data_IF_215342980773
#
_entry.id   IF_215342980773
#
_cell.length_a   1.000
_cell.length_b   1.000
_cell.length_c   1.000
_cell.angle_alpha   90.00
_cell.angle_beta   90.00
_cell.angle_gamma   90.00
#
_symmetry.space_group_name_H-M   'P 1'
#
loop_
_entity.id
_entity.type
_entity.pdbx_description
1 polymer ?
#
# COMPACT_ATOMS: atom_id res chain seq x y z
N UNK A 1 -12.71 -6.20 27.80
CA UNK A 1 -13.28 -6.39 26.82
C UNK A 1 -12.77 -7.10 25.87
N UNK A 2 -13.07 -8.47 24.75
CA UNK A 2 -11.94 -8.58 24.06
C UNK A 2 -11.68 -7.58 22.68
N UNK A 3 -10.08 -7.61 22.44
CA UNK A 3 -9.82 -6.95 21.50
C UNK A 3 -10.48 -6.70 20.35
N UNK A 4 -11.47 -7.56 19.73
CA UNK A 4 -12.51 -7.87 18.59
C UNK A 4 -13.61 -6.91 19.14
N UNK A 5 -14.05 -7.19 20.62
CA UNK A 5 -15.24 -6.63 20.38
C UNK A 5 -14.81 -4.59 20.85
N UNK A 6 -13.23 -4.65 20.89
CA UNK A 6 -13.04 -3.23 20.92
C UNK A 6 -13.32 -2.21 19.43
N UNK A 7 -12.70 -3.39 18.50
CA UNK A 7 -12.43 -3.06 16.98
C UNK A 7 -14.53 -2.62 16.73
N UNK A 8 -15.40 -3.64 16.89
CA UNK A 8 -16.94 -3.83 17.06
C UNK A 8 -17.31 -2.55 17.32
N UNK A 9 -16.93 -2.14 18.18
CA UNK A 9 -17.62 -0.38 19.15
C UNK A 9 -17.21 0.37 18.81
N UNK A 10 -15.94 0.63 17.54
CA UNK A 10 -15.44 1.79 17.51
C UNK A 10 -16.40 1.52 16.13
N UNK A 11 -16.33 1.04 15.57
CA UNK A 11 -16.76 0.63 13.63
C UNK A 11 -18.73 0.90 14.20
N UNK A 12 -19.25 0.33 14.88
CA UNK A 12 -20.60 0.98 14.99
C UNK A 12 -20.80 2.53 15.76
N UNK A 13 -19.60 2.74 16.25
CA UNK A 13 -19.92 4.18 16.96
C UNK A 13 -19.71 5.17 15.58
N UNK A 14 -18.17 4.87 14.99
CA UNK A 14 -18.30 5.49 13.51
C UNK A 14 -19.56 5.53 12.81
N UNK A 15 -19.64 4.60 12.46
CA UNK A 15 -21.00 3.78 11.18
C UNK A 15 -22.37 4.88 11.99
N UNK A 16 -22.71 4.93 13.35
CA UNK A 16 -24.05 5.92 13.60
C UNK A 16 -23.88 7.24 13.67
N UNK A 17 -22.61 7.84 13.46
CA UNK A 17 -22.61 9.58 13.27
C UNK A 17 -21.53 9.96 12.13
N UNK A 18 -21.26 8.55 11.12
CA UNK A 18 -20.42 8.86 9.60
C UNK A 18 -20.72 9.89 8.76
N UNK A 19 -22.26 10.20 8.78
CA UNK A 19 -22.94 10.71 7.76
C UNK A 19 -22.37 12.72 8.47
N UNK A 20 -22.04 12.87 9.34
CA UNK A 20 -22.45 14.26 10.29
C UNK A 20 -20.58 14.52 10.18
N UNK A 21 -19.74 13.47 10.24
CA UNK A 21 -18.41 13.23 10.01
C UNK A 21 -17.49 13.67 8.66
N UNK A 22 -18.73 12.93 7.91
CA UNK A 22 -18.17 13.27 6.41
C UNK A 22 -18.17 15.05 5.84
N UNK A 23 -18.83 15.49 6.98
CA UNK A 23 -18.70 17.31 6.92
C UNK A 23 -17.53 17.82 7.62
N UNK A 24 -17.31 17.31 8.19
CA UNK A 24 -15.96 17.76 9.15
C UNK A 24 -14.16 16.89 8.41
N UNK A 25 -13.20 17.48 9.17
CA UNK A 25 -12.11 17.11 8.30
C UNK A 25 -11.88 15.57 9.10
N UNK A 26 -12.34 14.81 9.56
CA UNK A 26 -12.23 13.97 10.24
C UNK A 26 -12.19 12.47 9.39
N UNK A 27 -11.50 11.88 8.83
CA UNK A 27 -11.35 10.96 7.73
C UNK A 27 -11.34 9.80 8.52
N UNK A 28 -11.87 8.61 7.52
CA UNK A 28 -11.85 7.13 8.48
C UNK A 28 -10.63 6.56 9.08
N UNK A 29 -9.66 6.80 8.05
CA UNK A 29 -8.25 6.93 8.60
C UNK A 29 -7.88 7.47 9.79
N UNK A 30 -8.00 8.98 9.62
CA UNK A 30 -8.02 9.82 11.45
C UNK A 30 -8.70 9.41 12.28
N UNK A 31 -9.96 9.05 11.87
CA UNK A 31 -10.79 8.41 13.33
C UNK A 31 -10.25 7.49 13.54
N UNK A 32 -10.02 6.21 13.03
CA UNK A 32 -9.69 5.12 13.62
C UNK A 32 -8.35 4.86 13.77
N UNK A 33 -7.33 5.76 13.82
CA UNK A 33 -5.95 5.49 14.35
C UNK A 33 -6.21 6.61 15.66
N UNK A 34 -6.94 7.46 15.58
CA UNK A 34 -6.90 7.79 16.66
C UNK A 34 -8.01 7.19 18.11
N UNK A 35 -8.80 6.53 17.24
CA UNK A 35 -9.78 5.27 17.97
C UNK A 35 -8.40 4.05 19.09
N UNK A 36 -7.82 3.74 17.66
CA UNK A 36 -6.61 3.05 18.58
C UNK A 36 -5.58 3.49 19.55
N UNK A 37 -4.94 4.55 18.58
CA UNK A 37 -3.69 5.23 20.11
C UNK A 37 -5.01 5.61 21.64
N UNK A 38 -6.07 6.03 21.48
CA UNK A 38 -6.67 5.81 22.43
C UNK A 38 -7.29 4.64 23.35
N UNK A 39 -7.68 3.65 22.55
CA UNK A 39 -7.63 1.77 23.36
C UNK A 39 -6.52 1.38 23.61
N UNK A 40 -5.42 1.36 22.76
CA UNK A 40 -4.19 0.90 23.29
C UNK A 40 -3.41 1.76 24.51
N UNK A 41 -3.61 3.65 24.77
CA UNK A 41 -3.06 4.28 25.61
C UNK A 41 -4.14 3.59 26.78
N UNK A 42 -5.24 3.84 26.95
CA UNK A 42 -6.06 2.99 27.91
C UNK A 42 -5.85 1.32 28.58
N UNK A 43 -5.06 0.65 27.63
CA UNK A 43 -4.69 -0.84 28.16
C UNK A 43 -6.21 -1.87 27.62
N UNK A 44 -7.17 -1.05 26.35
CA UNK A 44 -8.08 -1.65 26.10
C UNK A 44 -7.88 -3.22 25.30
N UNK A 45 -6.91 -2.64 24.67
CA UNK A 45 -6.14 -3.65 23.48
C UNK A 45 -4.36 -3.48 23.38
N UNK A 46 -4.12 -4.83 23.40
CA UNK A 46 -3.11 -5.26 23.64
C UNK A 46 -1.97 -5.06 22.05
N UNK A 47 -0.70 -4.13 22.70
CA UNK A 47 0.03 -3.66 21.90
C UNK A 47 1.36 -4.64 21.04
N UNK A 48 1.11 -5.94 21.22
CA UNK A 48 1.51 -6.69 20.98
C UNK A 48 0.91 -6.81 19.22
N UNK A 49 1.47 -6.48 18.16
CA UNK A 49 0.67 -6.86 17.18
C UNK A 49 1.54 -7.65 16.10
N UNK A 50 2.96 -7.68 16.55
CA UNK A 50 3.73 -9.01 15.68
C UNK A 50 3.62 -10.18 15.47
N UNK A 51 3.36 -10.88 14.94
CA UNK A 51 2.58 -12.24 14.57
C UNK A 51 1.32 -12.77 15.24
N UNK A 52 0.95 -13.63 14.47
CA UNK A 52 -0.69 -14.20 14.52
C UNK A 52 -1.76 -14.13 14.15
N UNK A 53 -2.29 -14.16 14.58
CA UNK A 53 -3.96 -13.74 14.14
C UNK A 53 -4.22 -12.22 13.09
N UNK A 54 -3.59 -11.71 13.83
CA UNK A 54 -3.47 -9.61 13.74
C UNK A 54 -2.81 -9.69 12.32
N UNK A 55 -1.80 -9.91 12.57
CA UNK A 55 -0.79 -9.92 11.19
C UNK A 55 -1.10 -10.67 9.95
N UNK A 56 -2.03 -11.71 10.29
CA UNK A 56 -2.38 -12.50 9.01
C UNK A 56 -3.84 -11.82 8.53
N UNK A 57 -4.43 -11.42 9.34
CA UNK A 57 -5.12 -10.44 8.87
C UNK A 57 -5.15 -8.87 7.98
N UNK A 58 -3.92 -8.50 8.23
CA UNK A 58 -3.21 -7.33 7.74
C UNK A 58 -2.86 -7.65 6.17
N UNK A 59 -2.41 -8.98 6.59
CA UNK A 59 -1.60 -9.22 5.06
C UNK A 59 -2.62 -9.76 3.86
N UNK A 60 -3.62 -10.28 4.33
CA UNK A 60 -5.23 -10.49 3.76
C UNK A 60 -5.51 -9.04 3.06
N UNK A 61 -5.69 -8.35 3.92
CA UNK A 61 -6.68 -6.56 3.98
C UNK A 61 -5.40 -6.14 2.56
N UNK A 62 -3.74 -6.27 2.81
CA UNK A 62 -3.29 -5.79 1.87
C UNK A 62 -3.20 -6.65 0.67
N UNK A 63 -3.31 -8.00 0.54
CA UNK A 63 -3.41 -9.18 -0.80
C UNK A 63 -4.66 -8.64 -1.43
N UNK A 64 -6.51 -7.75 -0.71
CA UNK A 64 -7.52 -8.06 -1.32
C UNK A 64 -7.31 -6.22 -1.76
N UNK A 65 -6.77 -5.53 -1.24
CA UNK A 65 -6.66 -4.30 -1.56
C UNK A 65 -5.73 -4.26 -3.16
N UNK A 66 -4.07 -4.65 -3.44
CA UNK A 66 -3.72 -4.89 -4.15
C UNK A 66 -4.43 -5.51 -4.92
N UNK A 67 -5.11 -6.28 -5.09
CA UNK A 67 -5.82 -7.48 -6.36
C UNK A 67 -6.62 -6.18 -6.86
N UNK A 68 -7.55 -5.74 -5.95
CA UNK A 68 -8.71 -4.78 -6.15
C UNK A 68 -8.36 -3.22 -6.95
N UNK A 69 -7.14 -2.86 -6.67
CA UNK A 69 -6.52 -1.57 -7.14
C UNK A 69 -6.01 -2.01 -8.40
N UNK A 70 -5.33 -3.26 -8.90
CA UNK A 70 -4.59 -3.61 -9.60
C UNK A 70 -5.46 -4.16 -10.88
N UNK A 71 -7.01 -4.48 -10.23
CA UNK A 71 -7.92 -5.15 -11.43
C UNK A 71 -8.94 -4.14 -11.90
N UNK A 72 -8.55 -2.97 -11.12
CA UNK A 72 -9.57 -1.37 -11.98
C UNK A 72 -8.50 -0.91 -13.18
N UNK A 73 -7.26 -1.21 -13.04
CA UNK A 73 -6.74 -0.46 -13.80
C UNK A 73 -6.89 -0.82 -15.46
N UNK A 74 -7.51 0.13 -16.14
CA UNK A 74 -7.67 -0.11 -17.73
C UNK A 74 -6.53 0.13 -18.59
N UNK A 75 -5.68 -1.07 -18.78
CA UNK A 75 -4.27 -0.85 -19.45
C UNK A 75 -4.57 -0.42 -20.74
N UNK A 76 -5.44 -0.74 -21.11
CA UNK A 76 -5.72 -0.21 -22.67
C UNK A 76 -6.23 1.20 -22.57
N UNK A 77 -6.76 1.76 -21.55
CA UNK A 77 -7.13 3.44 -21.15
C UNK A 77 -5.35 3.90 -21.28
N UNK A 78 -5.03 3.49 -20.34
CA UNK A 78 -3.60 3.70 -20.49
C UNK A 78 -2.46 3.98 -21.42
N UNK A 79 -2.86 3.02 -22.22
CA UNK A 79 -2.46 2.88 -23.56
C UNK A 79 -2.76 4.01 -24.65
N UNK A 80 -4.36 4.16 -24.43
CA UNK A 80 -4.96 4.85 -25.43
C UNK A 80 -4.97 6.90 -25.14
N UNK A 81 -4.87 7.20 -23.77
CA UNK A 81 -4.99 8.52 -23.07
C UNK A 81 -3.04 9.18 -22.70
N UNK A 82 -2.66 8.39 -23.40
CA UNK A 82 -1.16 9.01 -23.73
C UNK A 82 -0.66 8.55 -22.31
N UNK A 83 -0.68 7.50 -21.56
CA UNK A 83 -0.26 7.18 -20.39
C UNK A 83 1.31 7.31 -19.76
N UNK A 84 1.62 8.03 -20.42
CA UNK A 84 3.18 8.83 -20.43
C UNK A 84 3.57 9.49 -18.72
N UNK A 85 2.02 9.85 -18.09
CA UNK A 85 2.30 10.82 -16.67
C UNK A 85 2.53 9.17 -15.83
N UNK A 86 1.57 8.35 -15.75
CA UNK A 86 2.01 7.05 -14.89
C UNK A 86 2.81 6.91 -15.34
N UNK A 87 3.30 6.46 -15.86
CA UNK A 87 4.77 5.72 -16.62
C UNK A 87 5.73 6.10 -15.94
N UNK A 88 5.39 7.53 -16.27
CA UNK A 88 6.86 8.24 -15.67
C UNK A 88 7.12 8.45 -14.61
N UNK A 89 5.94 8.34 -13.67
CA UNK A 89 5.80 8.53 -11.71
C UNK A 89 6.29 7.02 -11.71
N UNK A 90 6.31 5.94 -12.08
CA UNK A 90 6.41 4.56 -11.36
C UNK A 90 7.54 4.35 -12.35
N UNK A 91 8.01 4.45 -13.30
CA UNK A 91 9.33 3.88 -14.20
C UNK A 91 10.41 4.59 -13.80
N UNK A 92 10.58 6.19 -13.57
CA UNK A 92 11.06 7.45 -13.02
C UNK A 92 10.96 7.72 -11.89
N UNK A 93 9.92 8.36 -11.33
CA UNK A 93 9.70 8.81 -10.46
C UNK A 93 9.51 8.15 -8.99
N UNK A 94 9.51 6.89 -9.09
CA UNK A 94 9.25 5.82 -7.47
C UNK A 94 10.65 5.47 -7.34
N UNK A 95 11.72 5.02 -8.30
CA UNK A 95 13.14 4.27 -8.15
C UNK A 95 14.06 5.73 -7.67
N UNK A 96 13.64 6.71 -8.17
CA UNK A 96 14.24 8.12 -7.68
C UNK A 96 13.76 8.50 -6.49
N UNK A 97 12.34 8.72 -6.09
CA UNK A 97 11.80 8.38 -4.57
C UNK A 97 12.28 7.87 -3.56
N UNK A 98 12.76 6.26 -4.02
CA UNK A 98 13.30 5.29 -3.31
C UNK A 98 14.60 6.01 -2.96
N UNK A 99 15.58 6.04 -4.40
CA UNK A 99 17.03 6.23 -4.31
C UNK A 99 17.31 7.20 -3.16
N UNK A 100 16.99 8.79 -3.50
CA UNK A 100 16.57 9.68 -2.65
C UNK A 100 16.15 9.85 -1.12
N UNK A 101 15.29 8.28 -0.71
CA UNK A 101 14.95 8.12 0.30
C UNK A 101 16.07 7.24 1.22
N UNK A 102 16.79 6.51 0.33
CA UNK A 102 18.16 6.11 0.99
C UNK A 102 19.10 6.79 0.65
N UNK A 103 19.37 7.57 0.46
CA UNK A 103 20.55 8.78 0.63
C UNK A 103 20.32 9.68 1.84
N UNK A 104 19.06 10.16 1.66
CA UNK A 104 18.63 10.94 3.55
C UNK A 104 18.13 9.98 4.01
N UNK A 105 17.89 9.02 4.57
CA UNK A 105 17.75 8.19 5.84
C UNK A 105 19.20 7.54 6.16
N UNK A 106 20.32 7.66 4.91
CA UNK A 106 21.75 7.11 5.47
C UNK A 106 22.51 8.48 5.90
N UNK A 107 22.36 9.35 5.50
CA UNK A 107 22.39 11.49 6.33
C UNK A 107 22.24 11.51 7.53
N UNK A 108 21.01 11.36 7.46
CA UNK A 108 20.12 11.93 8.95
C UNK A 108 20.09 10.87 9.75
N UNK A 109 19.56 9.37 9.90
CA UNK A 109 18.78 8.59 10.61
C UNK A 109 20.59 7.93 11.09
N UNK A 110 21.75 8.57 11.49
CA UNK A 110 23.17 7.83 11.69
C UNK A 110 23.18 6.86 12.54
N UNK A 111 23.80 5.76 11.98
CA UNK A 111 24.16 4.06 12.48
C UNK A 111 23.48 3.34 11.42
N UNK A 112 22.33 3.50 10.68
CA UNK A 112 21.61 2.61 9.57
C UNK A 112 22.42 2.31 8.42
N UNK A 113 22.46 0.99 8.27
CA UNK A 113 23.39 0.39 7.44
C UNK A 113 22.15 0.36 6.00
N UNK A 114 23.03 0.38 5.10
CA UNK A 114 22.00 1.12 3.99
C UNK A 114 21.22 0.66 3.48
N UNK A 115 21.56 -1.22 3.56
CA UNK A 115 20.04 -2.16 3.07
C UNK A 115 18.75 -1.77 4.33
N UNK A 116 18.70 -1.13 5.28
CA UNK A 116 17.82 -0.42 6.60
C UNK A 116 17.32 0.55 5.99
N UNK A 117 18.40 1.59 5.22
CA UNK A 117 17.42 2.89 4.93
C UNK A 117 17.35 2.51 3.76
N UNK A 118 17.01 1.74 2.84
CA UNK A 118 16.71 0.97 1.85
C UNK A 118 15.09 0.56 1.69
N UNK A 119 15.36 -0.10 3.19
CA UNK A 119 13.64 -0.80 3.93
C UNK A 119 12.83 0.53 3.76
N UNK A 120 13.33 1.56 4.53
CA UNK A 120 12.38 3.02 5.22
C UNK A 120 12.10 3.23 3.91
N UNK A 121 13.39 3.12 2.56
CA UNK A 121 12.50 4.09 1.87
C UNK A 121 11.37 3.43 0.97
N UNK A 122 12.20 1.91 0.44
CA UNK A 122 10.85 1.11 0.12
C UNK A 122 9.56 1.16 0.80
N UNK A 123 9.51 1.24 2.09
CA UNK A 123 8.06 1.27 2.49
C UNK A 123 7.43 2.57 2.72
N UNK A 124 8.03 3.64 2.44
CA UNK A 124 7.61 5.01 2.63
C UNK A 124 7.53 5.24 1.06
N UNK A 125 7.83 4.71 -0.01
CA UNK A 125 8.14 5.10 -1.32
C UNK A 125 6.43 5.11 -1.76
N UNK A 126 5.77 4.04 -1.89
CA UNK A 126 4.21 4.07 -1.87
C UNK A 126 2.92 5.12 -1.86
N UNK A 127 2.01 5.18 -2.15
CA UNK A 127 1.08 6.48 -2.03
C UNK A 127 -0.04 6.01 -2.02
N UNK A 128 -1.27 6.54 -0.93
CA UNK A 128 -2.29 5.90 -0.75
C UNK A 128 -3.16 6.87 -1.43
N UNK A 129 -4.71 6.47 -2.33
CA UNK A 129 -5.04 7.61 -2.91
C UNK A 129 -6.39 7.65 -2.35
N UNK A 130 -6.49 6.51 -1.26
CA UNK A 130 -7.89 6.44 -0.64
C UNK A 130 -7.69 7.57 0.33
N UNK A 131 -6.52 7.50 1.47
CA UNK A 131 -5.90 8.93 1.96
C UNK A 131 -6.49 10.70 1.40
N UNK A 132 -6.34 10.28 0.19
CA UNK A 132 -6.90 11.75 -1.20
C UNK A 132 -7.75 11.58 -2.07
N UNK A 133 -8.78 11.14 -1.17
CA UNK A 133 -10.09 10.99 -1.74
C UNK A 133 -11.09 12.28 -2.37
N UNK A 134 -10.95 13.06 -1.57
CA UNK A 134 -11.24 14.53 -1.76
C UNK A 134 -10.45 14.98 -3.25
N UNK A 135 -9.25 14.89 -3.22
CA UNK A 135 -8.60 15.47 -4.69
C UNK A 135 -9.22 14.81 -5.73
N UNK A 136 -9.07 13.58 -5.56
CA UNK A 136 -9.06 12.43 -6.94
C UNK A 136 -10.79 12.47 -7.07
N UNK A 137 -11.48 12.54 -6.47
CA UNK A 137 -13.17 12.64 -6.57
C UNK A 137 -13.45 14.22 -7.44
N UNK A 138 -12.36 15.39 -6.77
CA UNK A 138 -12.86 16.43 -6.95
C UNK A 138 -13.05 16.80 -8.56
N UNK A 139 -14.25 17.17 -9.22
CA UNK A 139 -14.40 18.27 -10.74
C UNK A 139 -13.48 19.29 -10.88
N UNK A 140 -12.35 20.20 -9.96
CA UNK A 140 -11.65 20.97 -10.11
C UNK A 140 -10.96 20.76 -10.97
N UNK A 141 -10.17 19.11 -9.93
CA UNK A 141 -8.99 18.30 -11.21
C UNK A 141 -9.81 18.11 -12.03
N UNK A 142 -8.83 18.01 -13.38
CA UNK A 142 -8.78 17.12 -14.73
C UNK A 142 -8.68 15.81 -15.02
N UNK A 143 -9.86 15.12 -15.26
CA UNK A 143 -10.21 13.95 -15.34
C UNK A 143 -9.10 13.40 -15.50
N UNK A 144 -8.25 13.80 -16.33
CA UNK A 144 -7.06 12.94 -17.11
C UNK A 144 -5.66 13.01 -15.86
N UNK A 145 -5.57 13.87 -14.41
CA UNK A 145 -4.86 14.10 -13.43
C UNK A 145 -5.56 13.38 -12.68
N UNK A 146 -6.40 12.97 -12.54
CA UNK A 146 -7.35 12.07 -11.45
C UNK A 146 -7.08 10.64 -11.85
N UNK A 147 -6.96 10.51 -12.79
CA UNK A 147 -6.75 8.66 -13.33
C UNK A 147 -5.59 8.30 -13.52
N UNK A 148 -4.62 9.87 -13.80
CA UNK A 148 -3.12 9.49 -13.51
C UNK A 148 -2.76 9.38 -12.01
N UNK A 149 -3.04 9.83 -11.29
CA UNK A 149 -3.30 9.57 -9.48
C UNK A 149 -3.48 8.49 -9.39
N UNK A 150 -4.88 8.27 -9.79
CA UNK A 150 -5.49 6.52 -9.53
C UNK A 150 -4.60 5.36 -9.71
N UNK A 151 -4.08 5.70 -11.02
CA UNK A 151 -3.30 4.98 -12.03
C UNK A 151 -2.02 4.30 -11.21
N UNK A 152 -1.58 5.83 -10.84
CA UNK A 152 0.35 5.35 -10.04
C UNK A 152 0.05 5.40 -8.56
N UNK A 153 -0.92 5.46 -7.81
CA UNK A 153 -0.89 4.86 -6.65
C UNK A 153 -1.32 3.54 -6.28
N UNK A 154 -2.29 3.03 -7.38
CA UNK A 154 -2.86 1.75 -7.36
C UNK A 154 -1.92 0.76 -7.90
N UNK A 155 -0.66 1.41 -8.39
CA UNK A 155 0.35 0.85 -9.17
C UNK A 155 1.56 0.15 -8.09
N UNK A 156 1.70 1.48 -7.55
CA UNK A 156 2.84 1.97 -7.08
C UNK A 156 3.53 0.63 -5.40
N UNK A 157 2.19 0.46 -4.96
CA UNK A 157 1.90 -0.29 -3.72
C UNK A 157 2.32 -1.58 -4.22
N UNK A 158 1.67 -2.27 -5.16
CA UNK A 158 2.39 -3.24 -5.93
C UNK A 158 3.98 -3.55 -6.46
N UNK A 159 4.49 -2.31 -6.98
CA UNK A 159 5.27 -2.57 -7.58
C UNK A 159 6.81 -1.64 -6.50
N UNK A 160 6.05 -1.26 -4.90
CA UNK A 160 6.88 -1.46 -3.84
C UNK A 160 7.34 -2.55 -3.47
N UNK A 161 6.60 -3.82 -3.53
CA UNK A 161 7.01 -4.94 -2.89
C UNK A 161 8.30 -5.97 -3.63
N UNK A 162 8.35 -5.83 -4.79
CA UNK A 162 10.00 -6.35 -5.45
C UNK A 162 10.89 -5.58 -4.83
N UNK A 163 10.95 -4.29 -4.41
CA UNK A 163 12.18 -3.33 -4.03
C UNK A 163 12.40 -3.74 -2.45
N UNK A 164 11.06 -3.88 -1.66
CA UNK A 164 11.03 -4.12 -0.37
C UNK A 164 11.77 -5.57 -0.21
N UNK A 165 10.87 -6.46 -1.09
CA UNK A 165 11.71 -7.71 -0.89
C UNK A 165 13.26 -7.99 -1.02
N UNK A 166 13.94 -7.18 -2.21
CA UNK A 166 15.50 -7.30 -2.16
C UNK A 166 15.98 -6.85 -0.98
N UNK A 167 15.58 -5.62 -0.47
CA UNK A 167 16.55 -5.21 0.23
C UNK A 167 16.07 -5.54 1.88
N UNK A 168 15.02 -6.41 2.08
CA UNK A 168 15.01 -7.31 2.98
C UNK A 168 15.70 -8.44 3.48
N UNK A 169 16.03 -8.86 2.13
CA UNK A 169 17.02 -10.11 1.48
C UNK A 169 18.17 -9.65 1.99
N UNK A 170 18.86 -8.46 1.42
CA UNK A 170 20.23 -7.75 1.40
C UNK A 170 20.31 -7.34 2.90
N UNK A 171 19.16 -7.07 3.59
CA UNK A 171 19.71 -6.71 5.18
C UNK A 171 20.18 -7.99 5.92
N UNK A 172 19.32 -8.52 5.79
CA UNK A 172 19.14 -10.04 6.83
C UNK A 172 20.34 -11.11 6.52
N UNK A 173 21.55 -10.82 5.73
CA UNK A 173 22.55 -11.13 5.46
C UNK A 173 23.66 -10.63 5.94
N UNK A 174 24.48 -10.66 6.77
CA UNK A 174 26.12 -10.04 7.02
C UNK A 174 26.81 -11.37 6.33
N UNK A 175 26.87 -12.35 5.78
CA UNK A 175 27.91 -13.54 5.78
C UNK A 175 27.32 -14.19 4.39
N UNK A 176 26.50 -14.24 3.16
CA UNK A 176 26.28 -14.65 1.94
C UNK A 176 27.05 -14.16 0.97
N UNK A 177 27.12 -14.67 -0.77
CA UNK A 177 27.36 -13.93 -1.57
C UNK A 177 26.00 -13.08 -2.05
N UNK A 178 26.04 -11.55 -1.95
CA UNK A 178 25.10 -11.14 -2.60
C UNK A 178 24.62 -11.32 -3.88
N UNK A 179 24.97 -12.10 -4.72
CA UNK A 179 24.61 -13.15 -5.97
C UNK A 179 23.49 -14.10 -5.37
N UNK A 180 23.17 -14.64 -4.44
CA UNK A 180 22.60 -15.23 -4.30
C UNK A 180 21.44 -15.03 -3.35
N UNK A 181 21.55 -13.89 -3.05
CA UNK A 181 20.14 -13.25 -2.78
C UNK A 181 19.27 -12.33 -3.66
N UNK A 182 20.08 -12.12 -4.23
CA UNK A 182 19.72 -11.41 -5.55
C UNK A 182 18.60 -12.58 -6.70
N UNK A 183 19.41 -13.63 -6.69
CA UNK A 183 18.74 -15.13 -7.10
C UNK A 183 17.42 -15.18 -6.38
N UNK A 184 17.44 -15.25 -5.20
CA UNK A 184 16.16 -15.54 -4.56
C UNK A 184 15.64 -14.36 -4.36
N UNK A 185 15.46 -13.23 -3.88
CA UNK A 185 14.67 -12.15 -4.16
C UNK A 185 14.26 -12.08 -6.07
N UNK A 186 15.21 -12.25 -6.59
CA UNK A 186 14.49 -12.67 -8.48
C UNK A 186 13.18 -14.03 -8.66
N UNK A 187 14.14 -14.97 -7.73
CA UNK A 187 13.07 -16.48 -7.49
C UNK A 187 11.87 -16.24 -7.15
N UNK A 188 11.90 -15.37 -5.81
CA UNK A 188 10.36 -14.99 -5.34
C UNK A 188 9.52 -13.83 -6.12
N UNK A 189 10.16 -13.30 -6.53
CA UNK A 189 9.54 -12.29 -7.78
C UNK A 189 8.99 -12.56 -9.13
N UNK A 190 9.78 -13.61 -9.54
CA UNK A 190 9.60 -14.53 -10.50
C UNK A 190 8.31 -15.55 -10.63
N UNK A 191 8.02 -16.48 -9.61
CA UNK A 191 7.15 -17.10 -9.32
C UNK A 191 6.68 -16.35 -8.50
N UNK A 192 6.20 -15.25 -7.98
CA UNK A 192 4.60 -14.81 -7.26
C UNK A 192 4.11 -13.90 -8.49
N UNK A 193 4.92 -13.56 -9.66
CA UNK A 193 4.40 -12.89 -10.77
C UNK A 193 3.68 -13.84 -11.54
N UNK A 194 4.18 -15.17 -12.01
CA UNK A 194 4.17 -16.30 -13.05
C UNK A 194 2.95 -16.72 -12.30
N UNK A 195 2.88 -17.09 -10.81
CA UNK A 195 1.13 -17.45 -10.31
C UNK A 195 0.18 -16.34 -10.26
N UNK A 196 0.25 -15.39 -10.20
CA UNK A 196 -0.23 -14.33 -10.22
C UNK A 196 -0.92 -14.03 -11.43
N UNK A 197 0.08 -14.44 -12.55
CA UNK A 197 -0.90 -14.73 -14.21
C UNK A 197 -1.55 -15.58 -14.09
N UNK A 198 -0.92 -17.07 -14.16
CA UNK A 198 -1.74 -17.86 -13.84
C UNK A 198 -3.21 -18.24 -13.02
N UNK A 199 -3.10 -18.14 -12.20
CA UNK A 199 -4.50 -17.56 -10.85
C UNK A 199 -5.43 -16.35 -11.84
N UNK A 200 -4.94 -15.56 -12.46
CA UNK A 200 -5.73 -13.93 -12.61
C UNK A 200 -6.65 -14.36 -14.16
N UNK A 201 -5.62 -14.99 -14.76
CA UNK A 201 -5.85 -15.69 -16.21
C UNK A 201 -7.13 -16.75 -16.03
N UNK A 202 -6.85 -17.35 -15.73
CA UNK A 202 -7.43 -18.65 -15.06
C UNK A 202 -8.57 -18.49 -14.81
N UNK A 203 -8.49 -18.23 -13.42
CA UNK A 203 -9.65 -17.32 -12.63
C UNK A 203 -10.74 -16.45 -13.54
N UNK A 204 -9.82 -14.95 -13.42
CA UNK A 204 -10.65 -14.36 -14.26
C UNK A 204 -11.52 -14.88 -15.91
N UNK A 205 -10.96 -15.82 -16.51
CA UNK A 205 -11.49 -16.41 -18.01
C UNK A 205 -12.61 -17.43 -17.46
N UNK A 206 -12.29 -18.05 -16.43
CA UNK A 206 -13.78 -19.14 -15.83
C UNK A 206 -14.69 -18.14 -15.33
N UNK A 207 -14.54 -17.08 -14.03
CA UNK A 207 -15.55 -16.35 -14.07
C UNK A 207 -15.91 -15.49 -15.04
N UNK A 208 -15.36 -15.12 -15.72
CA UNK A 208 -16.48 -14.16 -17.09
C UNK A 208 -17.03 -15.11 -17.97
N UNK A 209 -16.78 -16.58 -18.24
CA UNK A 209 -17.48 -17.49 -19.16
C UNK A 209 -18.50 -17.94 -18.18
N UNK A 210 -18.34 -17.85 -16.63
CA UNK A 210 -19.27 -18.43 -15.88
C UNK A 210 -20.72 -17.15 -15.48
N UNK A 211 -19.93 -16.12 -15.68
CA UNK A 211 -20.99 -14.74 -15.54
C UNK A 211 -21.55 -14.85 -16.83
N UNK A 212 -21.71 -15.06 -18.17
CA UNK A 212 -21.79 -14.98 -19.78
C UNK A 212 -23.02 -15.77 -19.70
N UNK A 213 -22.62 -17.35 -18.77
CA UNK A 213 -23.58 -18.45 -19.26
C UNK A 213 -25.12 -18.56 -17.61
N UNK A 214 -24.61 -17.35 -17.20
CA UNK A 214 -25.51 -17.33 -16.17
C UNK A 214 -25.63 -18.22 -15.09
N UNK A 215 -24.40 -18.77 -14.86
CA UNK A 215 -23.90 -19.58 -14.04
C UNK A 215 -23.69 -18.83 -12.61
N UNK A 216 -23.55 -17.72 -12.40
CA UNK A 216 -22.75 -17.58 -11.39
C UNK A 216 -23.96 -15.87 -10.37
N UNK A 217 -24.40 -15.97 -9.34
CA UNK A 217 -25.29 -14.88 -8.95
C UNK A 217 -24.26 -13.32 -8.04
N UNK A 218 -24.21 -12.54 -8.09
CA UNK A 218 -24.27 -11.53 -8.19
C UNK A 218 -22.73 -11.68 -6.76
N UNK A 219 -23.87 -11.85 -5.83
CA UNK A 219 -22.65 -12.03 -3.98
C UNK A 219 -21.66 -13.31 -4.53
N UNK A 220 -21.92 -14.35 -5.23
CA UNK A 220 -20.56 -15.01 -5.31
C UNK A 220 -19.95 -14.31 -6.22
N UNK A 221 -20.03 -13.64 -7.48
CA UNK A 221 -19.05 -13.32 -8.22
C UNK A 221 -18.43 -12.34 -7.69
N UNK A 222 -18.68 -11.38 -6.42
CA UNK A 222 -17.79 -10.48 -5.83
C UNK A 222 -17.19 -11.46 -5.02
N UNK A 223 -17.75 -12.46 -4.29
CA UNK A 223 -16.64 -13.41 -3.29
C UNK A 223 -15.71 -14.29 -4.02
N UNK A 224 -15.77 -14.34 -5.45
CA UNK A 224 -15.35 -14.95 -6.44
C UNK A 224 -13.75 -13.86 -6.49
N UNK A 225 -13.87 -12.72 -6.59
CA UNK A 225 -12.89 -11.70 -6.71
C UNK A 225 -12.06 -11.79 -5.72
N UNK A 226 -12.75 -11.72 -4.47
CA UNK A 226 -11.77 -11.94 -3.00
C UNK A 226 -11.02 -13.06 -3.72
N UNK A 227 -11.93 -14.03 -3.31
CA UNK A 227 -11.11 -15.84 -3.33
C UNK A 227 -9.64 -15.67 -4.03
N UNK A 228 -9.76 -15.39 -5.30
CA UNK A 228 -8.64 -15.55 -6.40
C UNK A 228 -7.36 -14.61 -6.30
N UNK A 229 -7.44 -13.48 -5.40
CA UNK A 229 -6.41 -13.07 -4.55
C UNK A 229 -6.37 -13.49 -3.56
N UNK A 230 -6.59 -14.01 -2.67
CA UNK A 230 -6.46 -15.30 -1.44
C UNK A 230 -5.92 -16.34 -2.35
N UNK A 231 -6.32 -16.88 -3.64
CA UNK A 231 -5.72 -18.05 -3.83
C UNK A 231 -4.37 -17.69 -4.64
N UNK A 232 -4.34 -16.36 -5.45
CA UNK A 232 -2.84 -16.22 -5.69
C UNK A 232 -1.73 -16.03 -5.11
N UNK A 233 -2.09 -15.47 -3.54
CA UNK A 233 -1.16 -15.63 -2.33
C UNK A 233 -0.84 -16.45 -1.71
N UNK A 234 -2.00 -17.43 -1.54
CA UNK A 234 -1.30 -18.76 -0.90
C UNK A 234 -0.74 -19.56 -2.55
N UNK A 235 -1.14 -19.44 -3.05
CA UNK A 235 -0.76 -19.97 -4.22
C UNK A 235 0.83 -20.00 -4.61
N UNK A 236 1.40 -18.86 -4.67
CA UNK A 236 3.13 -17.84 -4.31
C UNK A 236 3.51 -18.52 -3.41
N UNK A 237 3.09 -18.53 -2.28
CA UNK A 237 3.61 -18.93 -0.95
C UNK A 237 3.93 -20.49 -0.86
N UNK A 238 3.13 -21.65 -1.62
CA UNK A 238 3.27 -22.68 -2.08
C UNK A 238 4.58 -23.34 -3.12
N UNK A 239 5.10 -22.18 -3.54
CA UNK A 239 5.97 -22.30 -4.35
C UNK A 239 7.39 -21.14 -4.61
N UNK A 240 7.32 -21.22 -3.17
CA UNK A 240 8.29 -20.06 -2.36
C UNK A 240 8.34 -18.84 -3.21
N UNK A 241 7.19 -18.24 -3.95
CA UNK A 241 7.44 -16.95 -4.20
C UNK A 241 6.15 -16.13 -3.81
N UNK A 242 6.87 -14.47 -4.08
CA UNK A 242 5.87 -13.56 -3.42
C UNK A 242 4.61 -13.41 -3.10
N UNK A 243 4.09 -13.85 -2.29
CA UNK A 243 2.15 -13.47 -2.26
C UNK A 243 1.79 -12.52 -2.14
N UNK A 244 2.03 -11.54 -2.02
CA UNK A 244 1.87 -9.62 -2.22
C UNK A 244 2.36 -9.18 -4.14
N UNK A 245 3.15 -9.86 -4.70
CA UNK A 245 3.19 -9.78 -5.97
C UNK A 245 2.54 -10.53 -7.02
N UNK A 246 2.32 -11.91 -5.94
CA UNK A 246 0.98 -12.77 -7.27
C UNK A 246 -0.44 -11.98 -6.91
N UNK A 247 -0.53 -11.69 -5.87
CA UNK A 247 -2.31 -11.11 -5.46
C UNK A 247 -2.10 -9.64 -6.96
N UNK A 248 -1.06 -8.66 -6.58
CA UNK A 248 -1.25 -8.01 -7.43
C UNK A 248 -1.24 -8.04 -9.18
N UNK A 249 -0.31 -8.86 -9.56
CA UNK A 249 -0.35 -9.63 -10.67
C UNK A 249 -1.43 -10.36 -11.14
N UNK A 250 -2.06 -11.05 -10.15
CA UNK A 250 -3.26 -11.46 -10.25
C UNK A 250 -4.43 -10.36 -10.73
N UNK A 251 -4.44 -9.74 -10.11
CA UNK A 251 -5.59 -8.73 -10.00
C UNK A 251 -5.29 -7.73 -11.49
N UNK A 252 -3.97 -7.36 -12.22
CA UNK A 252 -4.09 -6.70 -13.13
C UNK A 252 -4.29 -7.78 -14.32
N UNK A 253 -4.45 -9.56 -14.28
CA UNK A 253 -4.80 -10.18 -15.28
C UNK A 253 -5.96 -10.15 -15.48
N UNK A 254 -6.93 -10.39 -14.20
CA UNK A 254 -8.16 -11.04 -14.05
C UNK A 254 -8.73 -9.31 -14.38
N UNK A 255 -8.42 -8.18 -14.37
CA UNK A 255 -8.99 -6.86 -14.51
C UNK A 255 -8.58 -6.74 -16.03
N UNK A 256 -7.75 -7.24 -16.77
CA UNK A 256 -7.59 -7.65 -18.46
C UNK A 256 -8.93 -8.25 -19.17
N UNK A 257 -9.12 -9.33 -17.96
CA UNK A 257 -9.97 -10.44 -19.03
C UNK A 257 -11.46 -9.88 -18.52
N UNK A 258 -11.98 -9.48 -17.31
CA UNK A 258 -13.46 -9.11 -16.73
C UNK A 258 -13.95 -7.38 -17.52
N UNK A 259 -13.21 -6.56 -18.01
CA UNK A 259 -13.02 -5.58 -18.39
C UNK A 259 -14.89 -5.02 -19.05
N UNK A 260 -15.66 -5.94 -19.57
CA UNK A 260 -17.15 -5.60 -20.12
C UNK A 260 -17.94 -5.75 -19.17
N UNK A 261 -17.38 -6.56 -17.88
CA UNK A 261 -18.60 -6.78 -16.88
C UNK A 261 -18.20 -6.08 -15.40
N UNK A 262 -17.15 -5.37 -15.47
CA UNK A 262 -16.51 -4.93 -14.24
C UNK A 262 -16.71 -4.21 -13.19
N UNK A 263 -17.60 -2.75 -13.70
CA UNK A 263 -17.89 -1.82 -12.89
C UNK A 263 -18.65 -2.25 -11.44
N UNK A 264 -19.70 -3.23 -11.40
CA UNK A 264 -20.35 -3.58 -10.08
C UNK A 264 -19.78 -4.51 -9.59
N UNK A 265 -18.27 -5.25 -9.64
CA UNK A 265 -17.83 -6.07 -9.62
C UNK A 265 -16.74 -5.52 -8.55
N UNK A 266 -16.24 -4.55 -9.19
CA UNK A 266 -15.21 -3.48 -8.04
C UNK A 266 -15.75 -2.55 -7.53
N UNK A 267 -16.86 -1.82 -7.46
CA UNK A 267 -17.70 -1.13 -6.26
C UNK A 267 -17.82 -1.94 -5.18
N UNK A 268 -18.03 -3.31 -4.79
CA UNK A 268 -18.39 -3.95 -3.68
C UNK A 268 -16.91 -4.56 -2.97
N UNK A 269 -15.65 -4.41 -3.69
CA UNK A 269 -14.46 -4.70 -3.22
C UNK A 269 -13.92 -3.24 -2.63
N UNK A 270 -14.49 -2.08 -3.02
CA UNK A 270 -14.17 -1.12 -2.49
C UNK A 270 -14.69 -0.72 -1.12
N UNK A 271 -16.44 -1.46 -1.11
CA UNK A 271 -16.28 -1.13 0.08
C UNK A 271 -15.60 -2.03 1.35
N UNK A 272 -15.55 -2.96 0.52
CA UNK A 272 -15.04 -3.80 1.58
C UNK A 272 -13.55 -3.86 2.41
N UNK A 273 -12.92 -3.25 0.93
CA UNK A 273 -11.50 -2.88 0.94
C UNK A 273 -11.45 -1.24 2.29
N UNK A 274 -12.51 -0.28 1.98
CA UNK A 274 -12.86 0.76 3.21
C UNK A 274 -12.43 -0.20 4.68
N UNK A 275 -13.69 -0.90 5.11
CA UNK A 275 -13.89 -1.84 5.85
C UNK A 275 -12.29 -1.74 6.27
N UNK A 276 -11.50 -2.83 5.79
CA UNK A 276 -10.47 -3.67 6.46
C UNK A 276 -9.34 -2.40 6.48
N UNK A 277 -9.01 -1.07 5.47
CA UNK A 277 -8.37 0.07 5.57
C UNK A 277 -8.70 0.63 7.02
N UNK A 278 -10.17 0.49 7.36
CA UNK A 278 -10.67 1.20 8.82
C UNK A 278 -9.46 0.08 9.82
N UNK A 279 -9.88 -0.94 10.01
CA UNK A 279 -9.12 -1.80 10.90
C UNK A 279 -7.76 -2.15 10.64
N UNK A 280 -7.25 -1.33 9.62
CA UNK A 280 -5.81 -1.25 9.78
C UNK A 280 -5.04 -0.08 10.12
N UNK A 281 -5.82 0.83 10.27
CA UNK A 281 -5.80 1.86 10.67
C UNK A 281 -5.81 2.34 12.21
N UNK A 282 -6.61 1.52 13.08
CA UNK A 282 -7.09 1.19 13.95
C UNK A 282 -6.17 0.53 14.67
N UNK A 283 -5.98 -0.84 13.53
CA UNK A 283 -4.62 -1.15 14.79
C UNK A 283 -3.10 -0.58 14.84
N UNK A 284 -2.88 -0.03 13.45
CA UNK A 284 -1.78 1.24 13.46
C UNK A 284 -1.85 2.01 14.67
N UNK A 285 -3.13 2.33 14.47
CA UNK A 285 -3.14 3.27 15.71
C UNK A 285 -2.41 3.05 17.28
N UNK A 286 -3.14 1.34 17.43
CA UNK A 286 -2.79 0.75 18.77
C UNK A 286 -1.18 0.70 18.76
N UNK A 287 -0.66 0.66 17.88
CA UNK A 287 0.91 0.29 17.62
C UNK A 287 1.38 1.58 17.72
N UNK A 288 1.12 2.75 17.19
CA UNK A 288 2.09 4.07 17.17
C UNK A 288 2.48 4.39 18.68
N UNK A 289 1.94 4.44 19.58
CA UNK A 289 2.72 4.64 21.04
C UNK A 289 4.35 3.84 21.31
N UNK A 290 3.63 2.50 20.92
CA UNK A 290 5.03 2.14 20.95
C UNK A 290 6.36 1.93 19.99
N UNK A 291 5.90 2.98 18.88
CA UNK A 291 7.20 2.99 18.03
C UNK A 291 7.60 4.46 18.28
N UNK A 292 6.78 5.21 19.01
CA UNK A 292 7.57 6.81 19.45
C UNK A 292 8.52 6.86 20.17
N UNK A 293 8.76 5.81 21.02
CA UNK A 293 10.66 5.96 21.72
C UNK A 293 11.22 5.84 20.96
N UNK A 294 11.20 5.28 19.65
CA UNK A 294 12.83 5.73 18.90
C UNK A 294 12.42 6.92 18.09
N UNK A 295 11.40 7.81 17.99
CA UNK A 295 11.26 9.29 17.68
C UNK A 295 12.57 10.09 18.07
N UNK A 296 13.61 10.62 17.07
CA UNK A 296 14.67 11.50 17.48
C UNK A 296 14.26 12.57 16.59
N UNK A 297 14.94 13.86 16.62
CA UNK A 297 14.31 15.23 15.72
C UNK A 297 15.02 14.70 14.40
N UNK A 298 15.79 13.88 14.37
CA UNK A 298 16.74 13.39 12.68
C UNK A 298 15.51 12.24 12.09
N UNK A 299 14.61 11.33 12.95
CA UNK A 299 13.68 11.16 12.71
C UNK A 299 12.60 12.22 11.94
N UNK A 300 12.22 13.00 12.94
CA UNK A 300 10.90 14.39 12.22
C UNK A 300 11.49 14.66 11.36
N UNK A 301 12.63 14.87 11.13
CA UNK A 301 13.35 15.49 9.74
C UNK A 301 12.64 14.69 8.11
N UNK A 302 13.06 13.43 8.49
CA UNK A 302 13.60 12.71 7.57
C UNK A 302 11.74 12.27 6.90
N UNK A 303 10.97 12.22 7.94
CA UNK A 303 9.16 12.41 8.12
C UNK A 303 9.09 13.33 7.24
N UNK A 304 9.57 14.76 7.84
CA UNK A 304 8.81 16.15 6.81
C UNK A 304 9.19 16.25 5.34
N UNK A 305 10.59 16.09 5.22
CA UNK A 305 11.16 15.16 4.18
C UNK A 305 11.03 14.58 3.32
N UNK A 306 10.21 12.54 3.57
CA UNK A 306 9.66 11.87 3.14
C UNK A 306 8.11 12.80 2.26
N UNK A 307 7.49 13.42 3.20
CA UNK A 307 6.46 13.87 2.37
C UNK A 307 6.43 15.25 1.35
N UNK A 308 7.69 15.43 1.15
CA UNK A 308 7.95 16.64 1.11
C UNK A 308 9.05 16.67 -0.02
N UNK A 309 10.01 16.71 -0.17
CA UNK A 309 11.05 16.74 -0.78
C UNK A 309 11.12 16.13 -1.45
N UNK A 310 11.49 14.43 -0.97
CA UNK A 310 12.05 13.28 -1.32
C UNK A 310 10.97 12.48 -2.24
N UNK A 311 9.79 13.29 -1.80
CA UNK A 311 8.59 13.03 -3.22
C UNK A 311 8.28 13.92 -4.42
N UNK A 312 8.39 15.33 -3.94
CA UNK A 312 8.10 16.32 -4.97
C UNK A 312 9.63 16.38 -5.80
N UNK A 313 10.53 16.57 -5.83
CA UNK A 313 11.53 16.57 -6.27
C UNK A 313 11.45 15.46 -6.94
N UNK A 314 11.59 14.06 -7.02
CA UNK A 314 11.93 13.03 -8.37
C UNK A 314 9.90 12.91 -9.07
N UNK A 315 8.66 13.62 -8.36
CA UNK A 315 8.02 13.42 -9.75
C UNK A 315 7.87 14.78 -10.69
N UNK A 316 8.50 16.29 -10.19
CA UNK A 316 9.24 17.24 -10.75
C UNK A 316 9.89 16.70 -11.96
N UNK A 317 11.07 16.00 -11.59
CA UNK A 317 12.47 15.48 -12.53
C UNK A 317 11.64 14.02 -13.94
N UNK A 318 10.88 13.66 -13.29
CA UNK A 318 9.97 12.43 -13.78
C UNK A 318 8.93 13.31 -14.63
N UNK A 319 8.36 14.08 -14.41
CA UNK A 319 7.40 14.96 -15.63
C UNK A 319 8.05 15.86 -16.66
N UNK A 320 8.77 16.47 -16.14
CA UNK A 320 9.93 16.65 -17.03
C UNK A 320 10.18 16.74 -18.43
N UNK A 321 9.69 17.58 -19.42
CA UNK A 321 8.80 17.54 -21.00
C UNK A 321 7.97 16.88 -21.21
N UNK A 322 7.10 16.84 -20.01
CA UNK A 322 5.38 16.42 -20.17
C UNK A 322 4.57 17.77 -20.41
N UNK A 323 4.69 18.49 -20.82
CA UNK A 323 3.80 19.57 -21.09
C UNK A 323 2.97 19.67 -20.23
N UNK A 324 3.14 19.78 -18.75
CA UNK A 324 2.19 19.88 -17.90
C UNK A 324 2.65 21.63 -17.11
N UNK A 325 1.29 22.36 -16.54
CA UNK A 325 1.42 23.33 -15.48
C UNK A 325 2.35 22.77 -14.93
N UNK A 326 3.02 23.84 -14.37
CA UNK A 326 4.09 23.69 -12.88
C UNK A 326 3.17 23.50 -11.74
N UNK A 327 2.19 24.11 -11.84
CA UNK A 327 0.80 23.82 -10.92
C UNK A 327 0.60 22.63 -10.82
N UNK A 328 -0.03 21.80 -11.93
CA UNK A 328 -0.22 20.56 -12.04
C UNK A 328 1.44 19.54 -11.33
N UNK A 329 2.56 20.18 -12.06
CA UNK A 329 3.26 19.24 -11.22
C UNK A 329 3.52 19.23 -9.81
N UNK A 330 3.63 20.18 -9.37
CA UNK A 330 3.07 21.24 -7.89
C UNK A 330 2.31 19.94 -7.23
N UNK A 331 1.12 19.89 -7.53
CA UNK A 331 -0.51 19.44 -7.04
C UNK A 331 0.48 17.66 -6.87
N UNK A 332 0.65 17.15 -8.23
CA UNK A 332 1.02 15.49 -8.41
C UNK A 332 2.15 15.27 -7.39
N UNK A 333 3.43 16.21 -7.10
CA UNK A 333 4.25 16.03 -6.17
C UNK A 333 3.70 16.28 -4.90
N UNK A 334 2.89 17.30 -4.34
CA UNK A 334 2.56 16.99 -3.20
C UNK A 334 1.66 16.21 -2.51
N UNK A 335 0.63 15.64 -3.73
CA UNK A 335 -0.44 14.64 -3.37
C UNK A 335 0.30 13.15 -3.14
N UNK A 336 0.79 12.98 -2.56
CA UNK A 336 1.58 11.56 -2.30
C UNK A 336 1.24 11.10 -1.05
N UNK A 337 0.10 10.92 -0.17
CA UNK A 337 -0.16 10.81 0.67
C UNK A 337 0.46 9.29 1.27
N UNK A 338 0.71 8.76 2.51
CA UNK A 338 1.46 8.03 2.62
C UNK A 338 0.42 6.80 3.91
N UNK A 339 0.31 6.04 3.46
CA UNK A 339 -1.19 5.15 4.21
C UNK A 339 -1.19 3.41 4.45
N UNK A 340 -1.88 3.21 3.95
CA UNK A 340 -2.26 0.95 4.07
C UNK A 340 -1.25 0.75 3.70
N UNK A 341 -0.52 0.84 2.75
CA UNK A 341 0.61 -0.45 2.19
C UNK A 341 1.59 0.29 3.28
N UNK A 342 2.09 1.32 3.38
CA UNK A 342 3.08 1.71 4.33
C UNK A 342 3.17 1.21 5.72
N UNK A 343 2.07 0.92 5.93
CA UNK A 343 2.00 0.56 7.57
C UNK A 343 1.87 -1.29 7.39
N UNK A 344 1.23 -1.62 6.59
CA UNK A 344 1.62 -3.36 6.02
C UNK A 344 2.77 -3.87 6.42
N UNK A 345 3.47 -3.20 4.92
CA UNK A 345 4.93 -3.28 4.76
C UNK A 345 6.11 -3.09 5.67
N UNK A 346 5.28 -2.70 6.68
CA UNK A 346 6.52 -2.11 8.10
C UNK A 346 6.73 -3.50 8.66
N UNK A 347 4.81 -3.40 9.04
CA UNK A 347 4.58 -4.94 10.00
C UNK A 347 5.47 -5.93 9.55
N UNK A 348 4.96 -6.51 8.09
CA UNK A 348 5.56 -7.79 7.21
C UNK A 348 7.56 -7.64 7.74
N UNK A 349 7.99 -6.36 7.37
CA UNK A 349 9.21 -6.24 7.67
C UNK A 349 10.02 -6.61 9.78
N UNK A 350 8.61 -5.99 10.12
CA UNK A 350 8.85 -6.27 11.68
C UNK A 350 8.87 -8.00 11.88
N UNK A 351 8.39 -8.64 11.37
CA UNK A 351 8.22 -9.94 11.27
C UNK A 351 9.10 -10.92 10.33
N UNK A 352 9.36 -10.38 9.02
CA UNK A 352 10.31 -11.18 8.03
C UNK A 352 11.53 -11.14 8.78
N UNK A 353 11.99 -9.71 9.44
CA UNK A 353 13.65 -9.68 10.02
C UNK A 353 13.49 -8.90 11.08
N UNK A 354 12.94 -9.64 12.50
CA UNK A 354 13.02 -8.59 13.39
C UNK A 354 14.31 -8.82 14.15
N UNK A 355 15.24 -8.92 13.80
CA UNK A 355 16.65 -9.20 14.40
C UNK A 355 17.87 -7.51 13.24
N UNK A 356 16.72 -7.23 12.61
CA UNK A 356 17.25 -5.85 11.97
C UNK A 356 18.09 -4.68 13.24
N UNK A 357 18.86 -4.73 13.17
CA UNK A 357 19.82 -3.72 14.35
C UNK A 357 19.24 -2.47 14.60
N UNK A 358 18.01 -1.69 13.94
CA UNK A 358 17.37 -0.53 13.66
C UNK A 358 16.46 -0.67 13.45
N UNK A 359 15.62 -1.84 13.41
CA UNK A 359 14.57 -1.96 13.10
C UNK A 359 13.34 -0.79 13.70
N UNK A 360 13.59 -0.37 15.40
CA UNK A 360 12.69 0.72 16.40
C UNK A 360 13.03 2.16 15.34
N UNK A 361 13.74 2.39 14.80
CA UNK A 361 14.09 3.36 13.48
C UNK A 361 13.41 2.84 12.20
N UNK A 362 13.34 1.95 12.15
CA UNK A 362 12.77 1.66 10.63
C UNK A 362 10.70 2.20 10.92
N UNK A 363 10.65 1.38 12.30
CA UNK A 363 9.11 1.24 12.41
C UNK A 363 8.58 2.99 12.87
N UNK A 364 9.62 3.64 13.69
CA UNK A 364 9.58 4.93 14.23
C UNK A 364 9.31 5.78 12.78
N UNK A 365 9.93 6.18 11.89
CA UNK A 365 10.20 6.67 10.65
C UNK A 365 9.01 6.53 10.10
N UNK A 366 8.51 5.25 9.83
CA UNK A 366 7.11 4.75 9.31
C UNK A 366 6.19 5.36 10.12
N UNK A 367 5.65 5.38 10.98
CA UNK A 367 4.77 5.26 12.05
C UNK A 367 4.58 6.81 12.17
N UNK A 368 5.85 7.56 12.11
CA UNK A 368 5.19 9.01 12.20
C UNK A 368 5.50 9.77 11.10
N UNK A 369 5.61 9.34 9.69
CA UNK A 369 5.80 9.61 8.49
C UNK A 369 3.99 9.10 7.77
N UNK A 370 3.04 8.16 8.16
CA UNK A 370 2.15 8.01 7.85
C UNK A 370 1.17 8.59 8.78
N UNK A 371 0.79 8.67 10.24
CA UNK A 371 0.93 9.98 11.10
C UNK A 371 0.39 11.01 10.58
N UNK A 372 1.58 11.53 10.25
CA UNK A 372 1.38 12.85 9.84
C UNK A 372 1.33 12.80 8.41
N UNK A 373 1.31 11.91 7.47
CA UNK A 373 0.30 12.08 6.21
C UNK A 373 -1.10 11.84 6.47
N UNK A 374 -1.64 11.09 7.33
CA UNK A 374 -3.02 10.85 7.72
C UNK A 374 -3.52 12.09 8.25
N UNK A 375 -2.60 13.32 8.89
CA UNK A 375 -3.21 14.43 9.38
C UNK A 375 -3.21 15.21 8.20
N UNK A 376 -2.25 15.75 7.67
CA UNK A 376 -1.88 16.68 5.96
C UNK A 376 -2.47 15.95 5.05
N UNK A 377 -2.84 14.80 4.55
CA UNK A 377 -3.82 14.19 3.63
C UNK A 377 -5.12 14.23 3.88
N UNK A 378 -5.42 13.65 4.98
CA UNK A 378 -6.79 12.93 5.21
C UNK A 378 -7.48 13.77 5.65
#
# INVERSE_FOLDING_TARGET
>A
MDQVGVVAVVVVAYGLVSRLLERTPLTVPLAFTAAGMAAGGLGLVEQDLTGGPVLTLLELTLVVVLFSDAARIDLGAVRRTGGTIPLRLLGLGMPLTIGLGVLAAAVLLGGLEVWEAAIIAAVLAPTDAALGQEVVSSRLVPVRIRQAVNVESGLNDGLSVPFLTLFVALAVEEAGEALDWVGFAGQQIGLGALTGVVVGLAGGTALEVADRRGWVNAPFRQLTVVALAVLAWAGADAVAGNGFIAAFVAGLATGAVIQDSGDDLLEFTEDEGQLLTAVVFFVFGVAVPGFLGAVSPAVVVYAALSLTVLRMLPVAIALLGSGLRPSTVLLLGWFGPRGLASIILALVVAEEAPDLPHLDVVMAAMALTVLASTVLHG
#
